data_IF_638314414555
#
_entry.id   IF_638314414555
#
_cell.length_a   1.000
_cell.length_b   1.000
_cell.length_c   1.000
_cell.angle_alpha   90.00
_cell.angle_beta   90.00
_cell.angle_gamma   90.00
#
_symmetry.space_group_name_H-M   'P 1'
#
loop_
_entity.id
_entity.type
_entity.pdbx_description
1 polymer ?
#
# COMPACT_ATOMS: atom_id res chain seq x y z
N UNK A 1 6.64 20.13 14.66
CA UNK A 1 6.01 18.77 15.09
C UNK A 1 4.99 18.37 15.72
N UNK A 2 4.13 18.10 15.86
CA UNK A 2 3.09 17.59 16.75
C UNK A 2 3.85 16.44 18.13
N UNK A 3 4.14 16.87 19.58
CA UNK A 3 4.99 15.90 20.19
C UNK A 3 4.23 14.81 20.38
N UNK A 4 3.12 14.86 20.68
CA UNK A 4 2.10 13.50 20.60
C UNK A 4 2.66 12.59 19.38
N UNK A 5 2.18 12.75 18.96
CA UNK A 5 3.07 11.87 17.49
C UNK A 5 4.34 11.50 18.07
N UNK A 6 5.15 12.34 18.27
CA UNK A 6 6.51 11.70 18.04
C UNK A 6 6.87 10.80 19.44
N UNK A 7 5.59 11.09 20.77
CA UNK A 7 5.50 10.41 21.62
C UNK A 7 5.04 8.80 21.68
N UNK A 8 4.46 8.62 20.48
CA UNK A 8 4.14 7.31 19.54
C UNK A 8 4.76 6.58 18.93
N UNK A 9 5.90 7.18 18.86
CA UNK A 9 6.59 6.85 17.53
C UNK A 9 5.84 7.20 15.98
N UNK A 10 4.93 8.19 16.22
CA UNK A 10 4.98 8.48 14.54
C UNK A 10 5.11 9.25 14.12
N UNK A 11 4.87 9.70 12.88
CA UNK A 11 5.71 10.78 12.06
C UNK A 11 4.72 11.04 10.95
N UNK A 12 4.67 12.23 10.37
CA UNK A 12 4.07 12.47 9.20
C UNK A 12 5.01 12.08 7.99
N UNK A 13 4.55 11.64 6.72
CA UNK A 13 5.44 11.05 5.69
C UNK A 13 5.26 11.67 4.29
N UNK A 14 6.32 11.86 3.37
CA UNK A 14 5.95 11.99 2.33
C UNK A 14 4.80 10.89 1.34
N UNK A 15 3.99 11.37 0.92
CA UNK A 15 2.86 10.65 0.38
C UNK A 15 2.89 10.55 -0.91
N UNK A 16 2.34 10.11 -1.40
CA UNK A 16 2.45 9.62 -2.91
C UNK A 16 1.06 9.40 -3.57
N UNK A 17 0.61 9.98 -3.89
CA UNK A 17 -1.13 9.74 -4.43
C UNK A 17 -1.11 9.64 -5.94
N UNK A 18 -2.02 8.91 -7.07
CA UNK A 18 -2.12 9.39 -8.37
C UNK A 18 -2.83 10.92 -8.54
N UNK A 19 -1.61 11.12 -9.11
CA UNK A 19 -2.52 12.72 -9.83
C UNK A 19 -4.04 12.68 -10.35
N UNK A 20 -4.85 13.85 -10.22
CA UNK A 20 -6.08 14.42 -10.80
C UNK A 20 -6.21 13.81 -11.88
N UNK A 21 -7.31 12.93 -12.36
CA UNK A 21 -7.46 12.12 -13.76
C UNK A 21 -6.86 11.33 -14.43
N UNK A 22 -6.37 10.56 -13.18
CA UNK A 22 -6.22 9.22 -13.18
C UNK A 22 -7.12 8.18 -13.54
N UNK A 23 -7.28 7.36 -14.23
CA UNK A 23 -8.52 6.24 -14.19
C UNK A 23 -8.71 5.15 -12.58
N UNK A 24 -8.96 5.80 -12.17
CA UNK A 24 -9.10 5.16 -10.68
C UNK A 24 -9.81 3.53 -11.07
N UNK A 25 -10.38 3.05 -11.92
CA UNK A 25 -11.33 2.20 -12.37
C UNK A 25 -10.06 0.79 -12.58
N UNK A 26 -9.06 1.29 -13.50
CA UNK A 26 -7.48 1.01 -13.83
C UNK A 26 -6.42 0.85 -13.13
N UNK A 27 -6.59 2.15 -12.05
CA UNK A 27 -5.42 2.68 -11.04
C UNK A 27 -5.73 1.40 -9.94
N UNK A 28 -7.12 1.32 -9.07
CA UNK A 28 -7.36 0.81 -7.97
C UNK A 28 -7.37 -0.71 -8.12
N UNK A 29 -6.51 -1.63 -7.17
CA UNK A 29 -7.14 -3.37 -7.28
C UNK A 29 -7.12 -3.55 -5.62
N UNK A 30 -7.54 -4.51 -5.81
CA UNK A 30 -7.86 -5.45 -4.19
C UNK A 30 -6.44 -5.19 -3.38
N UNK A 31 -6.43 -5.98 -2.33
CA UNK A 31 -4.58 -6.23 -1.33
C UNK A 31 -4.20 -7.70 -2.57
N UNK A 32 -3.04 -7.40 -2.14
CA UNK A 32 -2.32 -8.65 -2.61
C UNK A 32 -2.48 -10.26 -2.11
N UNK A 33 -3.07 -10.64 -0.95
CA UNK A 33 -3.31 -10.99 0.17
C UNK A 33 -5.17 -11.67 -0.34
N UNK A 34 -5.71 -11.36 -1.34
CA UNK A 34 -6.68 -11.34 -1.77
C UNK A 34 -6.68 -12.40 -3.15
N UNK A 35 -7.63 -13.03 -3.02
CA UNK A 35 -8.14 -14.09 -4.40
C UNK A 35 -6.46 -15.03 -4.51
N UNK A 36 -5.81 -15.52 -3.51
CA UNK A 36 -4.72 -16.43 -3.54
C UNK A 36 -4.92 -17.74 -4.29
N UNK A 37 -6.21 -18.10 -4.07
CA UNK A 37 -6.45 -19.34 -4.68
C UNK A 37 -6.94 -19.46 -6.31
N UNK A 38 -7.08 -18.21 -6.56
CA UNK A 38 -8.21 -17.49 -8.26
C UNK A 38 -7.42 -17.05 -9.01
N UNK A 39 -6.12 -17.07 -10.09
CA UNK A 39 -5.31 -16.75 -10.71
C UNK A 39 -6.23 -16.33 -12.09
N UNK A 40 -7.19 -16.98 -12.21
CA UNK A 40 -8.51 -16.16 -12.67
C UNK A 40 -8.67 -15.03 -12.97
N UNK A 41 -8.84 -14.41 -11.29
CA UNK A 41 -9.46 -13.05 -10.84
C UNK A 41 -8.15 -12.09 -11.48
N UNK A 42 -6.68 -12.41 -11.17
CA UNK A 42 -5.55 -11.83 -11.41
C UNK A 42 -5.25 -11.61 -12.89
N UNK A 43 -5.95 -12.26 -13.86
CA UNK A 43 -5.63 -12.13 -15.57
C UNK A 43 -6.51 -11.44 -15.70
N UNK A 44 -7.76 -11.30 -15.06
CA UNK A 44 -8.51 -10.59 -15.47
C UNK A 44 -8.80 -8.77 -15.55
N UNK A 45 -8.07 -8.63 -13.99
CA UNK A 45 -7.32 -7.57 -13.69
C UNK A 45 -6.32 -6.97 -14.06
N UNK A 46 -5.80 -8.04 -14.69
CA UNK A 46 -4.59 -7.55 -15.63
C UNK A 46 -4.86 -7.05 -16.89
N UNK A 47 -6.08 -7.69 -17.48
CA UNK A 47 -6.15 -7.22 -19.39
C UNK A 47 -7.08 -6.02 -18.89
N UNK A 48 -8.20 -5.86 -17.85
CA UNK A 48 -8.74 -4.33 -17.41
C UNK A 48 -7.27 -3.19 -17.07
N UNK A 49 -6.65 -3.80 -16.24
CA UNK A 49 -5.43 -2.42 -16.51
C UNK A 49 -4.58 -2.47 -17.48
N UNK A 50 -4.17 -3.27 -18.52
CA UNK A 50 -3.73 -3.14 -19.50
C UNK A 50 -2.16 -2.26 -19.15
N UNK A 51 -2.36 -1.15 -20.84
CA UNK A 51 -0.53 -0.67 -20.62
C UNK A 51 -1.03 0.56 -19.45
N UNK A 52 -2.21 0.93 -19.02
CA UNK A 52 -2.55 2.31 -18.25
C UNK A 52 -1.61 1.84 -16.91
N UNK A 53 -1.13 3.06 -16.09
CA UNK A 53 -0.81 3.20 -14.35
C UNK A 53 -2.05 2.25 -13.87
N UNK A 54 -1.35 0.84 -12.77
CA UNK A 54 -1.93 0.34 -11.94
C UNK A 54 -1.58 0.32 -10.69
N UNK A 55 -1.80 0.18 -9.84
CA UNK A 55 -1.41 -0.25 -8.45
C UNK A 55 -1.17 -1.86 -8.70
N UNK A 56 -1.64 -2.57 -9.84
CA UNK A 56 -1.44 -3.79 -9.92
C UNK A 56 0.21 -3.92 -10.29
N UNK A 57 0.74 -3.14 -10.72
CA UNK A 57 2.40 -3.19 -11.32
C UNK A 57 3.53 -3.09 -10.64
N UNK A 58 2.90 -2.45 -8.92
CA UNK A 58 3.29 -2.13 -7.77
C UNK A 58 3.16 -2.93 -6.42
N UNK A 59 2.54 -3.94 -6.93
CA UNK A 59 2.29 -5.42 -5.60
C UNK A 59 2.45 -6.65 -6.57
N UNK A 60 3.07 -7.38 -5.00
CA UNK A 60 3.04 -8.45 -6.45
C UNK A 60 1.91 -9.95 -5.52
N UNK A 61 1.07 -10.29 -6.04
CA UNK A 61 0.12 -10.98 -5.40
C UNK A 61 0.10 -12.33 -4.75
N UNK A 62 -0.22 -12.41 -3.70
CA UNK A 62 0.78 -14.14 -2.84
C UNK A 62 0.50 -14.90 -3.39
N UNK A 63 -0.77 -15.11 -4.20
CA UNK A 63 -0.55 -16.11 -5.41
C UNK A 63 0.41 -16.63 -6.15
N UNK A 64 1.68 -15.37 -6.56
CA UNK A 64 2.89 -15.72 -7.14
C UNK A 64 3.78 -15.57 -6.26
N UNK A 65 4.03 -15.91 -4.63
CA UNK A 65 4.57 -15.50 -4.05
C UNK A 65 5.76 -16.62 -4.32
N UNK A 66 5.08 -17.94 -5.00
CA UNK A 66 6.27 -19.20 -5.01
C UNK A 66 6.12 -19.72 -6.42
N UNK A 67 6.03 -18.53 -7.04
CA UNK A 67 6.87 -18.95 -8.42
C UNK A 67 7.97 -19.01 -8.44
N UNK A 68 8.58 -19.62 -9.80
CA UNK A 68 9.91 -20.50 -10.24
C UNK A 68 11.16 -18.65 -10.50
N UNK A 69 9.88 -17.80 -11.20
CA UNK A 69 10.21 -16.44 -11.50
C UNK A 69 10.00 -15.35 -10.55
N UNK A 70 9.44 -15.58 -9.34
CA UNK A 70 9.47 -14.44 -8.17
C UNK A 70 10.48 -13.56 -7.85
N UNK A 71 11.61 -13.42 -8.40
CA UNK A 71 12.80 -12.55 -8.38
C UNK A 71 12.11 -11.45 -9.73
N UNK A 72 12.06 -12.17 -10.58
CA UNK A 72 11.72 -11.39 -11.96
C UNK A 72 10.54 -10.65 -11.88
N UNK A 73 9.82 -11.01 -10.96
CA UNK A 73 8.30 -10.22 -10.38
C UNK A 73 8.95 -9.14 -9.77
N UNK A 74 9.60 -9.15 -8.55
CA UNK A 74 10.00 -8.47 -7.81
C UNK A 74 10.54 -7.00 -8.62
N UNK A 75 11.49 -7.79 -9.54
CA UNK A 75 12.30 -6.84 -10.23
C UNK A 75 11.57 -5.57 -11.45
N UNK A 76 10.43 -6.42 -11.82
CA UNK A 76 9.33 -5.83 -12.48
C UNK A 76 8.68 -4.79 -11.82
N UNK A 77 8.62 -4.79 -10.41
CA UNK A 77 7.61 -4.10 -9.50
C UNK A 77 8.71 -2.93 -9.27
N UNK A 78 9.81 -3.22 -8.91
CA UNK A 78 10.97 -2.21 -8.78
C UNK A 78 10.75 -1.21 -10.12
N UNK A 79 10.95 -1.75 -11.31
CA UNK A 79 11.07 -0.95 -12.83
C UNK A 79 9.61 -0.13 -12.98
N UNK A 80 8.87 -0.80 -12.51
CA UNK A 80 7.70 -0.25 -12.34
C UNK A 80 7.26 1.37 -11.86
N UNK A 81 7.58 1.22 -10.72
CA UNK A 81 7.60 2.32 -9.70
C UNK A 81 8.92 3.41 -10.70
N UNK A 82 9.70 3.07 -10.70
CA UNK A 82 11.23 3.75 -11.18
C UNK A 82 10.09 4.64 -12.84
N UNK A 83 9.71 4.01 -13.51
CA UNK A 83 8.93 4.40 -14.49
C UNK A 83 7.90 5.14 -14.23
N UNK A 84 6.60 5.40 -13.15
CA UNK A 84 5.84 6.33 -12.58
C UNK A 84 6.22 7.27 -11.76
N UNK A 85 7.22 7.17 -11.16
CA UNK A 85 8.02 8.34 -10.23
C UNK A 85 8.80 9.56 -11.77
N UNK A 86 9.24 8.89 -12.90
CA UNK A 86 9.94 9.60 -14.10
C UNK A 86 8.97 9.90 -14.53
N UNK A 87 7.77 9.38 -15.25
CA UNK A 87 6.10 9.78 -15.97
C UNK A 87 5.69 11.14 -15.02
N UNK A 88 6.27 11.10 -13.84
CA UNK A 88 5.74 11.82 -13.16
C UNK A 88 3.67 11.75 -12.74
N UNK A 89 3.79 10.08 -12.54
CA UNK A 89 2.31 9.98 -12.30
C UNK A 89 1.58 10.38 -10.77
N UNK A 90 2.56 10.47 -10.18
CA UNK A 90 2.19 10.68 -8.56
C UNK A 90 1.71 12.55 -8.36
N UNK A 91 1.17 12.79 -7.98
CA UNK A 91 1.37 13.94 -6.70
C UNK A 91 1.95 13.50 -5.70
N UNK A 92 2.78 14.78 -4.91
CA UNK A 92 3.53 14.37 -3.87
C UNK A 92 2.57 15.39 -2.73
N UNK A 93 2.66 14.83 -1.22
CA UNK A 93 1.93 15.20 -0.03
C UNK A 93 2.93 15.07 0.69
N UNK A 94 3.69 16.43 0.75
CA UNK A 94 4.80 16.34 2.07
C UNK A 94 4.93 16.08 3.44
N UNK A 95 4.90 16.37 4.44
CA UNK A 95 4.23 16.08 6.01
C UNK A 95 2.84 15.90 6.29
N UNK A 96 2.32 14.42 5.52
CA UNK A 96 1.45 14.06 5.47
C UNK A 96 0.79 13.21 6.16
N UNK A 97 -0.82 12.88 6.38
CA UNK A 97 -1.02 11.72 6.85
C UNK A 97 -1.98 11.36 6.26
N UNK A 98 -2.44 9.95 6.00
CA UNK A 98 -3.96 9.69 5.20
C UNK A 98 -4.84 9.49 6.61
N UNK A 99 -5.93 10.28 6.42
CA UNK A 99 -6.85 9.75 7.08
C UNK A 99 -8.07 8.58 6.65
N UNK A 100 -8.58 7.48 6.73
CA UNK A 100 -9.29 6.78 5.96
C UNK A 100 -10.68 6.38 6.91
N UNK A 101 -11.70 6.61 6.84
CA UNK A 101 -13.37 5.93 6.97
C UNK A 101 -13.91 4.47 6.14
N UNK A 102 -13.71 3.87 6.71
CA UNK A 102 -14.25 2.60 6.21
C UNK A 102 -15.22 2.04 6.87
N UNK A 103 -16.58 1.93 6.01
CA UNK A 103 -17.89 1.42 6.82
C UNK A 103 -17.94 -0.04 6.36
N UNK A 104 -18.33 -0.67 7.14
CA UNK A 104 -18.41 -1.98 7.21
C UNK A 104 -20.08 -2.56 7.07
N UNK A 105 -20.24 -3.82 6.68
CA UNK A 105 -21.73 -4.29 6.36
C UNK A 105 -22.89 -4.12 7.43
N UNK A 106 -22.36 -3.91 8.27
CA UNK A 106 -23.29 -3.71 9.12
C UNK A 106 -23.55 -1.92 9.82
N UNK A 107 -22.75 -0.72 9.23
CA UNK A 107 -22.60 0.62 8.96
C UNK A 107 -21.92 0.51 10.21
N UNK A 108 -20.87 0.17 10.73
CA UNK A 108 -19.90 0.85 11.62
C UNK A 108 -18.91 1.03 11.35
N UNK A 109 -18.50 2.26 11.49
CA UNK A 109 -17.20 2.91 10.90
C UNK A 109 -15.87 3.11 11.51
N UNK A 110 -15.41 2.79 11.20
CA UNK A 110 -13.69 2.38 11.45
C UNK A 110 -12.92 3.29 10.67
N UNK A 111 -12.53 4.58 11.54
CA UNK A 111 -10.95 5.32 11.11
C UNK A 111 -9.79 4.83 11.56
N UNK A 112 -9.24 5.30 10.53
CA UNK A 112 -7.96 5.02 10.93
C UNK A 112 -6.69 5.84 10.30
N UNK A 113 -5.76 5.86 10.75
CA UNK A 113 -4.66 6.42 9.80
C UNK A 113 -3.41 6.02 9.13
N UNK A 114 -2.68 6.42 8.25
CA UNK A 114 -1.61 6.27 7.66
C UNK A 114 -0.49 7.09 7.69
N UNK A 115 0.64 7.22 8.78
CA UNK A 115 1.19 7.40 9.17
C UNK A 115 3.31 6.76 9.15
N UNK A 116 3.99 7.53 8.86
CA UNK A 116 5.26 6.76 9.00
C UNK A 116 4.97 6.24 10.43
N UNK A 117 6.15 5.03 10.90
CA UNK A 117 6.29 4.55 12.41
C UNK A 117 7.43 4.75 12.24
N UNK A 118 8.31 4.80 13.43
CA UNK A 118 10.03 4.62 14.14
C UNK A 118 9.54 2.88 14.29
N UNK A 119 10.19 2.20 13.67
CA UNK A 119 10.50 0.90 13.80
C UNK A 119 11.54 0.23 14.88
N UNK A 120 12.50 1.20 15.46
CA UNK A 120 13.87 1.38 16.28
C UNK A 120 12.68 1.89 17.85
N UNK A 121 11.48 2.21 17.73
CA UNK A 121 10.69 1.88 19.23
C UNK A 121 9.64 0.87 19.07
N UNK A 122 10.06 -0.10 18.04
CA UNK A 122 8.81 -0.88 18.44
C UNK A 122 9.87 -2.03 18.94
N UNK A 123 9.29 -2.89 19.85
CA UNK A 123 9.23 -4.14 20.44
C UNK A 123 8.59 -5.20 19.95
N UNK A 124 9.13 -6.31 19.66
CA UNK A 124 8.32 -7.64 18.78
C UNK A 124 8.73 -8.82 20.50
N UNK A 125 8.86 -8.42 21.63
CA UNK A 125 8.65 -9.48 22.41
C UNK A 125 7.32 -9.64 23.04
N UNK A 126 6.72 -10.83 22.90
CA UNK A 126 5.23 -10.85 23.38
C UNK A 126 5.53 -10.40 24.78
N UNK A 127 4.21 -9.61 25.09
CA UNK A 127 3.77 -8.93 26.28
C UNK A 127 5.08 -7.67 27.00
N UNK A 128 5.67 -7.09 25.96
CA UNK A 128 6.20 -6.34 26.29
C UNK A 128 5.22 -4.75 26.41
N UNK A 129 6.05 -3.77 27.22
CA UNK A 129 5.04 -2.77 27.25
C UNK A 129 5.27 -1.61 25.97
N UNK A 130 5.96 -1.91 24.84
CA UNK A 130 6.12 -0.89 23.95
C UNK A 130 4.27 -0.54 23.50
N UNK A 131 4.79 1.28 23.42
CA UNK A 131 3.38 1.85 22.75
C UNK A 131 2.95 1.37 20.79
N UNK A 132 4.12 0.42 20.33
CA UNK A 132 3.80 -0.12 19.25
C UNK A 132 4.06 -1.33 19.25
N UNK A 133 3.11 -2.31 19.37
CA UNK A 133 3.36 -3.89 18.90
C UNK A 133 2.44 -4.57 17.80
N UNK A 134 3.37 -5.45 17.20
CA UNK A 134 2.14 -6.40 16.60
C UNK A 134 1.06 -6.82 17.02
N UNK A 135 0.44 -7.03 16.10
CA UNK A 135 -1.38 -7.60 16.63
C UNK A 135 -1.12 -9.14 16.04
#
# INVERSE_FOLDING_TARGET
MNKKFESLGMRPANILLPKAGTDMHKWAVVACDQFTSQPEYWEEVDRIAGDAPSTLRLILPESKLNDANVDEHIAAINRSMDDYLARDIFQTYPDSVIYIERTQSDGAVRPGLVAAVDLEKYDYTPGSGSLVRAT
#
